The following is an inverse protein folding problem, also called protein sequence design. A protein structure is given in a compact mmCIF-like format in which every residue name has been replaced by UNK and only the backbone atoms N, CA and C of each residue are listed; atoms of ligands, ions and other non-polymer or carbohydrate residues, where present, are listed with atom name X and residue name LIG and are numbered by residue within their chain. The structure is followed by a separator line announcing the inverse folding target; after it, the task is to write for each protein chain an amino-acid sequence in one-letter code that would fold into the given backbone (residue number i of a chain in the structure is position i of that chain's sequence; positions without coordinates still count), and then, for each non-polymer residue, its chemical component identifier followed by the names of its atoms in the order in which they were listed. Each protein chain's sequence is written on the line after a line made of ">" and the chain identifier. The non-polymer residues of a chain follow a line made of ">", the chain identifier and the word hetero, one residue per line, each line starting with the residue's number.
data_IF_187363961766
#
_entry.id   IF_187363961766
#
_cell.length_a   1.000
_cell.length_b   1.000
_cell.length_c   1.000
_cell.angle_alpha   90.00
_cell.angle_beta   90.00
_cell.angle_gamma   90.00
#
_symmetry.space_group_name_H-M   'P 1'
#
loop_
_entity.id
_entity.type
_entity.pdbx_description
1 polymer ?
#
# COMPACT_ATOMS: atom_id res chain seq x y z
N UNK A 1 17.29 -3.26 -7.51
CA UNK A 1 17.45 -4.26 -9.34
C UNK A 1 16.16 -4.44 -9.69
N UNK A 2 15.39 -5.69 -9.14
CA UNK A 2 14.17 -6.58 -9.73
C UNK A 2 12.84 -5.30 -9.82
N UNK A 3 13.00 -4.25 -8.54
CA UNK A 3 12.12 -3.47 -8.59
C UNK A 3 12.12 -2.39 -9.82
N UNK A 4 13.00 -2.46 -10.72
CA UNK A 4 13.47 -1.39 -12.16
C UNK A 4 12.42 -2.49 -13.37
N UNK A 5 12.70 -3.89 -13.48
CA UNK A 5 12.23 -4.47 -14.29
C UNK A 5 10.31 -4.59 -13.97
N UNK A 6 10.31 -4.57 -12.79
CA UNK A 6 8.53 -4.40 -12.71
C UNK A 6 8.35 -3.79 -13.01
N UNK A 7 8.89 -2.26 -12.88
CA UNK A 7 8.13 -1.00 -13.26
C UNK A 7 8.57 -0.63 -14.97
N UNK A 8 9.39 -1.57 -15.49
CA UNK A 8 9.39 -1.38 -16.81
C UNK A 8 8.74 -2.12 -17.73
N UNK A 9 8.16 -3.36 -16.74
CA UNK A 9 6.97 -4.46 -17.29
C UNK A 9 5.85 -4.06 -17.19
N UNK A 10 5.49 -2.76 -16.99
CA UNK A 10 4.34 -1.42 -17.05
C UNK A 10 4.32 -0.48 -18.47
N UNK A 11 2.71 -0.47 -18.71
CA UNK A 11 2.51 0.22 -20.42
C UNK A 11 3.06 1.52 -19.32
N UNK A 12 2.96 2.47 -20.51
CA UNK A 12 3.20 3.86 -20.35
C UNK A 12 2.17 4.51 -19.58
N UNK A 13 0.83 4.57 -19.64
CA UNK A 13 0.05 4.55 -19.03
C UNK A 13 -0.15 4.21 -17.63
N UNK A 14 0.36 2.62 -17.34
CA UNK A 14 0.42 2.62 -15.86
C UNK A 14 2.14 3.05 -14.78
N UNK A 15 2.84 3.55 -15.90
CA UNK A 15 3.91 4.39 -15.55
C UNK A 15 3.88 5.66 -14.83
N UNK A 16 2.92 6.35 -15.57
CA UNK A 16 2.21 7.42 -15.52
C UNK A 16 1.39 7.38 -14.05
N UNK A 17 0.34 6.28 -13.92
CA UNK A 17 -0.32 6.16 -13.09
C UNK A 17 0.80 5.54 -11.76
N UNK A 18 1.25 5.12 -11.97
CA UNK A 18 2.20 4.79 -10.94
C UNK A 18 3.24 5.96 -10.44
N UNK A 19 3.66 6.72 -11.08
CA UNK A 19 4.72 7.98 -10.62
C UNK A 19 3.94 9.04 -10.08
N UNK A 20 1.88 9.47 -10.09
CA UNK A 20 1.25 10.03 -9.57
C UNK A 20 1.01 9.75 -7.93
N UNK A 21 1.84 8.55 -7.47
CA UNK A 21 1.43 7.61 -6.34
C UNK A 21 2.35 8.57 -5.29
N UNK A 22 2.35 8.57 -4.28
CA UNK A 22 2.74 9.32 -3.54
C UNK A 22 4.08 8.08 -3.24
N UNK A 23 5.75 8.89 -2.72
CA UNK A 23 6.75 8.19 -2.57
C UNK A 23 7.30 9.27 -1.52
N UNK A 24 7.61 8.27 -0.45
CA UNK A 24 7.98 9.08 1.09
C UNK A 24 9.93 8.68 0.54
N UNK A 25 10.60 9.94 0.54
CA UNK A 25 12.20 9.96 0.45
C UNK A 25 12.61 9.98 1.27
N UNK A 26 12.16 9.53 2.64
CA UNK A 26 13.05 8.88 4.22
C UNK A 26 13.22 7.08 4.05
N UNK A 27 12.27 6.81 3.04
CA UNK A 27 13.14 5.26 2.18
C UNK A 27 13.73 5.02 1.00
N UNK A 28 13.51 6.09 0.15
CA UNK A 28 14.92 6.58 -0.86
C UNK A 28 14.66 7.68 -1.26
N UNK A 29 16.00 8.03 -2.21
CA UNK A 29 16.32 9.27 -3.05
C UNK A 29 15.72 8.99 -4.24
N UNK A 30 15.80 7.37 -4.85
CA UNK A 30 14.85 7.20 -6.14
C UNK A 30 13.38 7.40 -6.34
N UNK A 31 12.74 8.18 -6.65
CA UNK A 31 11.61 8.32 -6.66
C UNK A 31 10.79 6.91 -7.20
N UNK A 32 11.79 6.29 -8.37
CA UNK A 32 10.63 4.93 -8.16
C UNK A 32 10.90 3.63 -7.46
N UNK A 33 11.88 3.48 -6.56
CA UNK A 33 11.87 3.02 -5.38
C UNK A 33 11.53 3.61 -3.90
N UNK A 34 11.36 4.88 -3.46
CA UNK A 34 10.17 5.31 -2.89
C UNK A 34 8.75 5.36 -2.97
N UNK A 35 8.35 5.39 -4.40
CA UNK A 35 6.92 5.02 -4.62
C UNK A 35 7.11 3.52 -4.22
N UNK A 36 7.93 2.70 -4.92
CA UNK A 36 7.69 0.75 -5.05
C UNK A 36 7.54 0.98 -3.29
N UNK A 37 8.46 0.95 -2.24
CA UNK A 37 8.59 1.00 -0.99
C UNK A 37 7.08 1.51 -0.58
N UNK A 38 6.60 2.55 -0.77
CA UNK A 38 5.55 2.90 0.34
C UNK A 38 4.42 2.29 -0.24
N UNK A 39 4.22 2.16 -1.43
CA UNK A 39 2.95 1.66 -2.29
C UNK A 39 2.63 -0.44 -2.68
N UNK A 40 3.77 -0.76 -2.24
CA UNK A 40 3.86 -2.44 -2.32
C UNK A 40 3.19 -3.00 -1.53
N UNK A 41 2.85 -4.24 -2.01
CA UNK A 41 2.16 -5.12 -1.56
C UNK A 41 2.87 -6.13 -1.34
N UNK A 42 2.92 -6.88 -0.07
CA UNK A 42 3.67 -8.24 -0.27
C UNK A 42 2.89 -9.14 -0.99
N UNK A 43 3.77 -10.38 -1.50
CA UNK A 43 3.25 -10.85 -2.66
C UNK A 43 3.91 -12.62 -1.96
N UNK A 44 3.95 -13.49 -2.42
CA UNK A 44 4.58 -14.91 -2.13
C UNK A 44 6.04 -14.74 -2.00
N UNK A 45 6.87 -15.46 -1.13
CA UNK A 45 8.24 -15.63 -0.73
C UNK A 45 8.74 -14.24 -0.25
N UNK A 46 8.01 -13.40 0.55
CA UNK A 46 8.81 -12.04 1.14
C UNK A 46 9.27 -11.00 -0.07
N UNK A 47 8.41 -11.10 -1.15
CA UNK A 47 8.52 -10.29 -2.31
C UNK A 47 7.64 -9.32 -2.33
N UNK A 48 8.14 -8.14 -3.05
CA UNK A 48 7.16 -6.61 -3.49
C UNK A 48 6.14 -7.14 -4.64
N UNK A 49 4.98 -6.73 -5.51
CA UNK A 49 4.12 -6.53 -6.25
C UNK A 49 3.66 -5.29 -6.31
N UNK A 50 3.63 -4.32 -7.62
CA UNK A 50 2.88 -2.96 -7.87
C UNK A 50 1.63 -3.46 -8.29
N UNK A 51 0.64 -2.98 -7.49
CA UNK A 51 -0.75 -2.94 -7.23
C UNK A 51 -1.50 -1.76 -6.96
N UNK A 52 -1.36 -0.73 -8.64
CA UNK A 52 -1.99 0.45 -8.69
C UNK A 52 -3.17 1.30 -8.40
N UNK A 53 -3.81 0.17 -8.72
CA UNK A 53 -5.93 0.33 -8.05
C UNK A 53 -5.14 0.09 -6.17
N UNK A 54 -5.18 -0.76 -5.78
CA UNK A 54 -4.71 -1.39 -4.12
C UNK A 54 -3.69 -0.26 -3.60
N UNK A 55 -2.88 0.12 -3.91
CA UNK A 55 -1.87 1.37 -3.73
C UNK A 55 -2.81 3.30 -3.25
N UNK A 56 -3.91 2.82 -3.96
CA UNK A 56 -5.06 3.33 -3.20
C UNK A 56 -5.57 3.99 -2.00
N UNK A 57 -5.85 3.00 -1.24
CA UNK A 57 -6.05 2.25 -0.30
C UNK A 57 -5.88 3.07 0.84
N UNK A 58 -6.18 4.14 2.03
CA UNK A 58 -5.29 4.52 2.95
C UNK A 58 -5.10 3.49 4.34
N UNK A 59 -4.31 4.29 5.31
CA UNK A 59 -4.31 3.40 6.49
C UNK A 59 -5.20 3.85 7.51
N UNK A 60 -5.62 2.65 8.49
CA UNK A 60 -5.98 2.66 9.57
C UNK A 60 -5.55 1.66 9.94
N UNK A 61 -5.27 1.39 11.68
CA UNK A 61 -4.80 1.04 12.36
C UNK A 61 -5.68 -0.44 12.74
N UNK A 62 -5.08 -1.51 13.01
CA UNK A 62 -6.60 -2.72 13.91
C UNK A 62 -6.65 -2.00 14.83
N UNK A 63 -7.76 -2.58 15.36
CA UNK A 63 -9.36 -3.15 14.55
C UNK A 63 -10.24 -2.11 13.63
N UNK A 64 -9.65 -0.50 13.55
CA UNK A 64 -10.35 0.46 12.50
C UNK A 64 -10.20 -0.04 11.17
N UNK A 65 -9.50 -0.27 10.73
CA UNK A 65 -9.50 -0.63 9.20
C UNK A 65 -10.82 -1.17 8.86
N UNK A 66 -10.73 -0.53 7.44
CA UNK A 66 -12.46 -1.61 6.94
C UNK A 66 -11.97 -2.77 6.28
N UNK A 67 -10.81 -2.41 5.34
CA UNK A 67 -10.13 -3.94 5.00
C UNK A 67 -9.40 -4.75 5.48
N UNK A 68 -9.26 -5.85 5.09
CA UNK A 68 -8.25 -7.02 4.99
C UNK A 68 -7.36 -7.20 3.66
N UNK A 69 -6.53 -7.75 3.43
CA UNK A 69 -6.07 -8.40 2.43
C UNK A 69 -5.13 -9.53 2.33
N UNK A 70 -4.81 -10.38 1.00
CA UNK A 70 -4.43 -11.02 0.90
C UNK A 70 -3.66 -11.19 -0.58
N UNK A 71 -2.41 -12.13 -0.99
CA UNK A 71 -2.11 -11.72 -2.08
C UNK A 71 -2.63 -13.65 -2.58
N UNK A 72 -3.10 -14.08 -3.87
CA UNK A 72 -3.46 -15.51 -4.12
C UNK A 72 -2.84 -15.56 -5.26
N UNK A 73 -1.81 -16.30 -5.17
CA UNK A 73 -0.52 -16.53 -6.03
C UNK A 73 -1.12 -17.28 -7.22
N UNK A 74 -2.24 -18.11 -7.08
CA UNK A 74 -2.56 -18.99 -7.86
C UNK A 74 -3.30 -17.98 -9.13
N UNK A 75 -4.04 -16.91 -8.62
CA UNK A 75 -4.67 -16.04 -9.79
C UNK A 75 -3.87 -14.78 -9.98
N UNK A 76 -2.63 -14.78 -9.64
CA UNK A 76 -1.81 -12.91 -9.42
C UNK A 76 -2.56 -12.33 -9.23
N UNK A 77 -3.04 -12.49 -7.96
CA UNK A 77 -4.12 -11.39 -7.73
C UNK A 77 -4.15 -10.95 -6.44
N UNK A 78 -4.48 -9.55 -6.11
CA UNK A 78 -4.66 -8.85 -4.14
C UNK A 78 -6.01 -9.39 -4.26
N UNK A 79 -6.68 -9.91 -3.12
CA UNK A 79 -7.84 -10.04 -2.55
C UNK A 79 -8.11 -9.01 -2.14
N UNK A 80 -8.66 -7.95 -1.71
CA UNK A 80 -9.48 -7.56 -0.70
C UNK A 80 -10.49 -7.85 -0.55
N UNK A 81 -11.08 -8.07 0.82
CA UNK A 81 -12.24 -8.53 1.86
C UNK A 81 -12.38 -7.22 3.16
N UNK A 82 -13.82 -6.73 2.83
CA UNK A 82 -14.33 -6.24 4.02
C UNK A 82 -13.99 -7.22 5.41
N UNK A 83 -14.47 -6.08 6.39
CA UNK A 83 -14.22 -6.99 7.63
C UNK A 83 -15.49 -7.03 8.43
N UNK A 84 -16.11 -5.97 8.34
CA UNK A 84 -17.40 -5.25 8.30
C UNK A 84 -18.47 -4.56 6.98
N UNK A 85 -19.81 -3.92 7.26
CA UNK A 85 -20.29 -3.60 6.25
C UNK A 85 -19.75 -2.37 6.27
N UNK A 86 -19.53 -2.11 4.56
CA UNK A 86 -18.90 -0.22 4.19
C UNK A 86 -20.04 0.46 3.76
N UNK A 87 -20.29 1.66 4.52
CA UNK A 87 -21.63 2.29 4.02
C UNK A 87 -21.00 3.34 2.75
N UNK A 88 -22.19 3.83 1.95
CA UNK A 88 -22.16 4.82 0.76
C UNK A 88 -21.35 5.51 1.03
N UNK A 89 -20.25 6.15 0.77
CA UNK A 89 -18.95 7.20 1.56
C UNK A 89 -18.70 6.97 2.59
N UNK A 90 -18.24 5.88 3.24
CA UNK A 90 -17.72 5.08 3.75
C UNK A 90 -15.79 4.79 3.43
N UNK A 91 -14.65 5.47 3.84
CA UNK A 91 -13.51 5.36 3.20
C UNK A 91 -13.15 3.62 3.37
N UNK A 92 -12.59 3.43 2.20
CA UNK A 92 -11.79 1.70 1.99
C UNK A 92 -10.40 2.06 2.82
N UNK A 93 -10.49 1.45 3.79
CA UNK A 93 -8.65 1.47 4.22
C UNK A 93 -8.32 0.16 4.79
N UNK A 94 -7.28 0.03 5.09
CA UNK A 94 -6.37 -1.33 5.31
C UNK A 94 -5.17 -0.75 6.23
N UNK A 95 -5.24 -2.37 7.31
CA UNK A 95 -3.65 -1.72 8.10
C UNK A 95 -2.63 -2.16 6.95
N UNK A 96 -1.71 -0.85 7.29
CA UNK A 96 0.29 -1.33 6.62
C UNK A 96 0.73 -1.90 7.52
N UNK A 97 0.58 -2.18 9.08
CA UNK A 97 1.61 -2.19 9.33
C UNK A 97 1.32 -2.93 10.91
N UNK A 98 1.30 -3.43 11.82
CA UNK A 98 0.80 -4.14 13.08
C UNK A 98 1.49 -2.73 14.25
N UNK A 99 2.14 -1.81 14.13
CA UNK A 99 2.87 -1.06 15.03
C UNK A 99 3.03 0.45 14.63
N UNK A 100 1.69 1.47 14.74
CA UNK A 100 1.49 2.70 14.25
C UNK A 100 3.10 3.91 14.49
N UNK A 101 3.57 3.25 15.49
CA UNK A 101 4.80 4.57 15.63
C UNK A 101 5.74 3.75 14.51
N UNK A 102 5.93 3.19 13.55
CA UNK A 102 7.30 2.25 12.04
C UNK A 102 6.04 3.36 10.99
N UNK A 103 5.14 4.14 10.86
CA UNK A 103 4.33 4.60 9.72
C UNK A 103 4.81 5.49 9.17
N UNK A 104 5.94 6.44 10.40
CA UNK A 104 6.58 7.48 9.41
C UNK A 104 7.59 7.57 8.89
N UNK A 105 8.45 6.33 9.61
CA UNK A 105 9.71 6.48 8.84
C UNK A 105 9.67 5.17 7.45
N UNK A 106 8.08 4.89 7.31
CA UNK A 106 7.85 3.53 6.36
C UNK A 106 7.71 4.25 5.20
N UNK A 107 6.04 5.44 5.85
CA UNK A 107 5.04 5.76 4.49
C UNK A 107 5.13 7.64 4.80
N UNK A 108 5.99 8.55 5.86
CA UNK A 108 6.03 9.34 6.02
C UNK A 108 4.76 10.18 6.59
N UNK A 109 3.98 9.48 7.47
CA UNK A 109 2.89 10.35 7.91
C UNK A 109 2.32 9.74 9.30
N UNK A 110 1.72 10.33 10.27
CA UNK A 110 1.23 10.13 11.45
C UNK A 110 -0.12 9.32 11.20
N UNK A 111 -0.82 8.90 11.87
CA UNK A 111 -1.93 7.59 11.95
C UNK A 111 -2.93 8.61 13.45
N UNK A 112 -3.66 9.05 12.48
CA UNK A 112 -4.80 9.68 13.51
C UNK A 112 -6.43 8.93 13.14
N UNK A 113 -6.13 7.88 13.13
CA UNK A 113 -7.35 6.71 13.28
C UNK A 113 -7.36 6.58 15.08
N UNK A 114 -8.70 6.20 15.51
CA UNK A 114 -9.44 5.74 16.74
C UNK A 114 -8.61 5.02 17.29
N UNK A 115 -7.52 4.60 17.11
CA UNK A 115 -6.78 3.32 17.56
C UNK A 115 -5.18 4.12 17.88
N UNK A 116 -4.98 5.08 17.48
CA UNK A 116 -3.86 5.86 17.56
C UNK A 116 -4.19 6.96 18.83
N UNK A 117 -3.20 7.50 19.49
CA UNK A 117 -3.03 8.93 20.11
C UNK A 117 -3.70 10.31 19.33
N UNK A 118 -4.50 11.18 20.22
CA UNK A 118 -4.45 12.46 19.29
C UNK A 118 -3.37 13.20 19.34
#
# INVERSE_FOLDING_TARGET
>A
IEVFYKYEALSLEEREEYRSLFGWKGVSEYQVLAIFKTNRFETSDGKGGIFLKSSRFNHACHPFSTCTYKYNSAQDRLIVKSLSPIAKGEEITISYCDAPSTLYDNYGFYCDCKACPP
#
